data_IF_117626031862
#
_entry.id   IF_117626031862
#
_cell.length_a   1.000
_cell.length_b   1.000
_cell.length_c   1.000
_cell.angle_alpha   90.00
_cell.angle_beta   90.00
_cell.angle_gamma   90.00
#
_symmetry.space_group_name_H-M   'P 1'
#
loop_
_entity.id
_entity.type
_entity.pdbx_description
1 polymer ?
#
# COMPACT_ATOMS: atom_id res chain seq x y z
N UNK A 1 -12.71 9.90 17.37
CA UNK A 1 -12.20 11.05 16.12
C UNK A 1 -10.86 12.12 16.10
N UNK A 2 -10.09 11.68 15.16
CA UNK A 2 -8.80 12.36 14.86
C UNK A 2 -9.30 13.77 14.53
N UNK A 3 -8.37 14.92 14.93
CA UNK A 3 -8.34 15.96 14.96
C UNK A 3 -8.15 15.65 12.85
N UNK A 4 -8.11 17.32 12.21
CA UNK A 4 -8.49 17.24 10.47
C UNK A 4 -6.61 17.00 10.94
N UNK A 5 -5.54 17.73 11.63
CA UNK A 5 -3.91 17.62 11.35
C UNK A 5 -3.72 15.91 11.92
N UNK A 6 -4.51 15.25 12.43
CA UNK A 6 -3.79 13.60 12.47
C UNK A 6 -4.18 13.22 10.71
N UNK A 7 -5.75 13.32 10.24
CA UNK A 7 -6.03 12.86 9.17
C UNK A 7 -4.93 13.46 7.86
N UNK A 8 -4.39 14.69 7.92
CA UNK A 8 -3.99 15.14 7.35
C UNK A 8 -2.65 14.56 7.05
N UNK A 9 -2.03 14.49 8.19
CA UNK A 9 -0.85 14.06 8.27
C UNK A 9 -0.93 12.49 7.72
N UNK A 10 -1.98 11.87 7.89
CA UNK A 10 -1.83 10.25 7.33
C UNK A 10 -2.09 10.43 6.17
N UNK A 11 -2.52 11.36 5.77
CA UNK A 11 -2.50 11.26 4.30
C UNK A 11 -1.12 11.78 3.46
N UNK A 12 -0.94 12.73 3.94
CA UNK A 12 0.74 13.15 3.60
C UNK A 12 1.87 11.75 3.68
N UNK A 13 1.43 11.20 4.77
CA UNK A 13 2.44 10.15 4.79
C UNK A 13 2.37 9.13 4.15
N UNK A 14 0.99 8.71 3.29
CA UNK A 14 0.73 7.87 2.03
C UNK A 14 0.79 7.94 1.05
N UNK A 15 0.68 9.11 0.38
CA UNK A 15 1.31 9.49 -0.58
C UNK A 15 2.06 10.16 -0.87
N UNK A 16 3.41 10.68 0.36
CA UNK A 16 4.57 10.61 0.75
C UNK A 16 5.47 9.43 -0.03
N UNK A 17 4.86 8.07 0.26
CA UNK A 17 5.90 6.81 0.80
C UNK A 17 5.88 6.61 -0.77
N UNK A 18 4.75 6.11 -1.88
CA UNK A 18 4.06 6.63 -2.83
C UNK A 18 4.33 7.36 -4.08
N UNK A 19 4.51 8.35 -3.65
CA UNK A 19 5.54 9.52 -4.76
C UNK A 19 6.90 9.43 -4.24
N UNK A 20 7.34 9.32 -3.66
CA UNK A 20 8.53 9.31 -2.90
C UNK A 20 9.26 8.18 -3.70
N UNK A 21 8.59 7.03 -3.78
CA UNK A 21 9.25 5.44 -4.68
C UNK A 21 9.31 5.78 -5.77
N UNK A 22 8.26 6.50 -6.40
CA UNK A 22 8.58 7.19 -8.12
C UNK A 22 9.72 8.01 -8.16
N UNK A 23 10.17 8.77 -7.92
CA UNK A 23 11.08 9.98 -7.72
C UNK A 23 12.76 9.33 -7.54
N UNK A 24 12.65 8.68 -7.07
CA UNK A 24 13.75 7.87 -7.44
C UNK A 24 14.94 7.69 -7.95
N UNK A 25 15.14 8.92 -9.21
CA UNK A 25 16.40 8.53 -10.19
C UNK A 25 17.66 9.39 -9.19
N UNK A 26 18.92 8.87 -9.36
CA UNK A 26 20.11 9.29 -8.79
C UNK A 26 20.27 9.32 -7.18
N UNK A 27 20.19 8.33 -6.27
CA UNK A 27 20.56 8.18 -4.80
C UNK A 27 21.25 7.25 -4.66
N UNK A 28 22.39 7.37 -3.38
CA UNK A 28 23.28 6.17 -3.69
C UNK A 28 23.25 4.70 -3.20
N UNK A 29 21.50 4.32 -2.85
CA UNK A 29 21.19 3.05 -2.78
C UNK A 29 20.77 2.63 -3.35
N UNK A 30 20.60 1.64 -3.94
CA UNK A 30 20.35 0.31 -5.04
C UNK A 30 19.05 -0.41 -4.08
N UNK A 31 17.95 0.17 -5.05
CA UNK A 31 16.67 -0.76 -4.65
C UNK A 31 16.85 -1.86 -5.11
N UNK A 32 16.31 -3.14 -4.74
CA UNK A 32 16.68 -3.95 -5.19
C UNK A 32 14.77 -4.20 -6.28
N UNK A 33 14.42 -3.81 -6.48
CA UNK A 33 13.11 -3.68 -7.13
C UNK A 33 12.19 -2.43 -7.49
N UNK A 34 12.51 -1.37 -8.27
CA UNK A 34 12.61 -0.14 -8.06
C UNK A 34 10.91 0.18 -8.46
N UNK A 35 10.28 0.61 -7.83
CA UNK A 35 8.79 1.58 -8.66
C UNK A 35 9.34 3.07 -8.83
N UNK A 36 9.07 2.71 -10.30
CA UNK A 36 9.05 4.08 -11.03
C UNK A 36 7.45 4.70 -10.89
N UNK A 37 7.64 5.87 -11.69
CA UNK A 37 6.68 6.90 -11.85
C UNK A 37 5.58 5.65 -13.00
N UNK A 38 5.84 5.58 -14.01
CA UNK A 38 5.13 5.00 -14.98
C UNK A 38 4.56 3.82 -14.01
N UNK A 39 4.55 2.90 -13.23
CA UNK A 39 4.54 1.53 -12.02
C UNK A 39 3.29 2.45 -11.48
N UNK A 40 3.29 3.50 -11.36
CA UNK A 40 2.12 4.23 -10.40
C UNK A 40 0.98 4.72 -11.57
N UNK A 41 1.11 5.45 -12.55
CA UNK A 41 0.44 5.66 -13.80
C UNK A 41 -0.33 4.77 -14.69
N UNK A 42 0.82 3.60 -14.87
CA UNK A 42 -0.29 2.25 -15.11
C UNK A 42 -1.20 1.34 -14.01
N UNK A 43 -1.17 1.65 -12.80
CA UNK A 43 -1.75 1.03 -11.88
C UNK A 43 -2.88 2.22 -12.18
N UNK A 44 -2.84 3.18 -11.99
CA UNK A 44 -4.21 3.97 -12.32
C UNK A 44 -4.71 4.59 -13.26
N UNK A 45 -4.37 3.63 -14.46
CA UNK A 45 -4.54 3.88 -15.95
C UNK A 45 -5.60 2.97 -16.24
N UNK A 46 -6.22 2.48 -15.47
CA UNK A 46 -7.16 1.31 -15.63
C UNK A 46 -8.56 1.86 -15.43
N UNK A 47 -8.41 3.27 -14.55
CA UNK A 47 -9.76 3.81 -14.76
C UNK A 47 -10.18 3.82 -13.34
N UNK A 48 -11.67 4.35 -13.18
CA UNK A 48 -12.31 3.80 -12.00
C UNK A 48 -11.97 4.50 -10.92
N UNK A 49 -12.44 3.52 -9.68
CA UNK A 49 -12.11 4.24 -8.30
C UNK A 49 -11.06 3.82 -7.89
N UNK A 50 -10.14 4.36 -7.57
CA UNK A 50 -9.02 4.07 -6.79
C UNK A 50 -8.79 4.26 -4.95
N UNK A 51 -8.32 3.53 -4.50
CA UNK A 51 -8.09 3.54 -2.79
C UNK A 51 -6.46 3.19 -2.44
N UNK A 52 -5.97 4.14 -1.64
CA UNK A 52 -4.87 3.76 -0.68
C UNK A 52 -4.95 3.09 0.81
N UNK A 53 -4.43 1.95 0.92
CA UNK A 53 -3.89 1.67 2.29
C UNK A 53 -2.19 1.41 2.62
N UNK A 54 -1.86 1.71 3.86
CA UNK A 54 -0.91 1.93 4.42
C UNK A 54 -1.00 1.12 5.62
N UNK A 55 0.49 0.98 6.31
CA UNK A 55 0.81 -0.03 7.58
C UNK A 55 2.26 0.67 7.20
N UNK A 56 2.18 0.38 8.92
CA UNK A 56 3.97 1.10 9.27
C UNK A 56 4.32 0.17 10.76
N UNK A 57 5.58 -0.04 10.95
CA UNK A 57 6.08 -0.93 12.07
C UNK A 57 7.17 -0.11 12.59
N UNK A 58 7.58 -0.22 13.72
CA UNK A 58 8.97 0.33 14.36
C UNK A 58 9.69 -1.06 14.01
N UNK A 59 11.30 -0.31 14.15
CA UNK A 59 12.11 -1.40 13.43
C UNK A 59 13.78 -0.97 14.32
N UNK A 60 14.06 -2.00 14.75
CA UNK A 60 15.68 -1.53 15.42
C UNK A 60 16.59 -1.18 14.41
N UNK A 61 17.02 0.07 14.59
CA UNK A 61 18.19 0.46 13.52
C UNK A 61 19.41 0.08 14.01
N UNK A 62 20.07 -0.61 13.81
CA UNK A 62 21.70 -1.45 14.53
C UNK A 62 21.84 -0.23 14.07
N UNK A 63 22.43 1.05 14.75
CA UNK A 63 23.52 1.78 14.64
C UNK A 63 24.86 1.04 15.21
N UNK A 64 25.71 1.14 13.87
CA UNK A 64 27.21 0.36 14.52
C UNK A 64 27.32 -1.19 14.33
N UNK A 65 28.02 -2.28 13.56
CA UNK A 65 28.03 -3.17 13.43
C UNK A 65 29.15 -3.66 14.60
N UNK A 66 28.25 -4.53 15.60
CA UNK A 66 29.41 -4.49 16.82
C UNK A 66 30.12 -5.61 16.46
N UNK A 67 31.36 -5.14 16.30
CA UNK A 67 32.31 -5.97 15.94
C UNK A 67 32.33 -7.68 16.35
N UNK A 68 31.49 -8.00 17.33
CA UNK A 68 31.49 -9.20 18.46
C UNK A 68 30.69 -10.02 17.23
N UNK A 69 29.36 -9.39 16.02
CA UNK A 69 29.00 -11.01 15.28
C UNK A 69 29.51 -11.26 14.14
N UNK A 70 31.25 -10.46 14.10
CA UNK A 70 31.56 -11.64 12.77
C UNK A 70 32.40 -12.69 13.47
N UNK A 71 31.96 -12.89 14.71
CA UNK A 71 33.01 -14.15 15.38
C UNK A 71 32.14 -15.51 15.53
N UNK A 72 30.93 -15.48 15.45
CA UNK A 72 29.65 -16.49 15.33
C UNK A 72 29.27 -16.14 13.90
N UNK A 73 30.09 -17.22 13.40
CA UNK A 73 29.76 -17.87 11.92
C UNK A 73 29.53 -18.97 12.01
N UNK A 74 27.55 -18.69 12.15
CA UNK A 74 26.35 -19.58 12.12
C UNK A 74 25.46 -19.32 11.04
N UNK A 75 25.81 -19.98 9.56
CA UNK A 75 24.87 -19.98 8.36
C UNK A 75 23.09 -19.92 8.65
N UNK A 76 23.04 -20.80 9.96
CA UNK A 76 21.45 -20.39 10.13
C UNK A 76 20.83 -19.49 10.73
N UNK A 77 21.56 -18.66 11.33
CA UNK A 77 20.93 -17.24 11.07
C UNK A 77 20.44 -16.10 10.39
N UNK A 78 21.00 -16.32 9.41
CA UNK A 78 21.02 -15.65 7.97
C UNK A 78 19.55 -16.00 7.71
N UNK A 79 19.24 -17.11 7.91
CA UNK A 79 18.07 -18.04 6.79
C UNK A 79 16.96 -18.04 7.36
N UNK A 80 16.90 -17.63 9.57
CA UNK A 80 15.49 -16.98 10.26
C UNK A 80 15.68 -15.81 10.03
N UNK A 81 16.46 -14.76 10.04
CA UNK A 81 16.45 -13.33 9.71
C UNK A 81 15.55 -13.38 8.85
N UNK A 82 15.98 -13.62 7.65
CA UNK A 82 15.48 -14.04 6.13
C UNK A 82 14.00 -13.81 6.20
N UNK A 83 13.35 -15.08 6.87
CA UNK A 83 12.33 -15.85 7.20
C UNK A 83 11.43 -14.77 7.95
N UNK A 84 11.94 -13.97 9.16
CA UNK A 84 11.44 -13.41 9.80
C UNK A 84 11.04 -12.03 8.71
N UNK A 85 12.44 -11.20 8.09
CA UNK A 85 11.89 -10.45 7.36
C UNK A 85 10.44 -10.27 6.29
N UNK A 86 10.96 -11.65 5.99
CA UNK A 86 9.62 -12.10 5.05
C UNK A 86 8.40 -12.06 5.43
N UNK A 87 8.21 -13.04 6.93
CA UNK A 87 7.15 -12.69 7.51
C UNK A 87 6.22 -11.24 7.86
N UNK A 88 7.33 -10.51 8.14
CA UNK A 88 7.02 -9.19 8.53
C UNK A 88 6.97 -8.11 7.47
N UNK A 89 6.77 -8.38 5.83
CA UNK A 89 6.88 -7.87 5.07
C UNK A 89 5.43 -8.47 4.55
N UNK A 90 5.30 -9.55 4.15
CA UNK A 90 3.98 -10.06 4.27
C UNK A 90 2.98 -9.38 5.35
N UNK A 91 3.34 -9.42 6.68
CA UNK A 91 2.02 -8.91 7.31
C UNK A 91 1.54 -7.62 6.86
N UNK A 92 2.79 -6.54 6.83
CA UNK A 92 2.60 -5.14 6.49
C UNK A 92 1.71 -4.87 5.58
N UNK A 93 2.05 -5.87 3.98
CA UNK A 93 1.22 -5.66 3.03
C UNK A 93 -0.38 -6.03 3.42
N UNK A 94 -0.43 -7.05 3.98
CA UNK A 94 -2.18 -7.46 4.35
C UNK A 94 -2.41 -6.08 5.49
N UNK A 95 -1.91 -5.72 6.27
CA UNK A 95 -2.40 -4.62 6.96
C UNK A 95 -2.78 -3.40 6.39
N UNK A 96 -1.94 -3.38 4.95
CA UNK A 96 -1.83 -2.05 4.66
C UNK A 96 -3.21 -2.12 3.68
N UNK A 97 -3.23 -4.03 2.96
CA UNK A 97 -4.70 -3.89 2.53
C UNK A 97 -5.64 -3.56 3.22
N UNK A 98 -5.92 -4.54 4.41
CA UNK A 98 -7.22 -4.86 4.80
C UNK A 98 -7.42 -3.63 6.32
N UNK A 99 -6.33 -2.67 6.13
CA UNK A 99 -6.65 -1.69 7.32
C UNK A 99 -7.70 -0.28 6.97
N UNK A 100 -7.14 0.48 7.43
CA UNK A 100 -8.01 1.90 7.07
C UNK A 100 -7.44 2.48 5.29
N UNK A 101 -8.02 2.00 5.03
CA UNK A 101 -8.47 2.48 3.11
C UNK A 101 -8.46 4.02 3.05
N UNK A 102 -8.35 4.68 2.71
CA UNK A 102 -8.61 6.66 2.15
C UNK A 102 -9.53 6.37 1.65
N UNK A 103 -10.45 5.50 0.64
CA UNK A 103 -11.83 4.85 0.57
C UNK A 103 -12.15 3.74 0.91
N UNK A 104 -12.93 3.42 2.02
CA UNK A 104 -13.10 1.69 2.30
C UNK A 104 -13.94 1.12 1.02
N UNK A 105 -13.40 0.20 1.07
CA UNK A 105 -14.25 -0.71 -0.28
C UNK A 105 -14.11 -2.24 0.19
N UNK A 106 -14.36 -2.54 -0.64
CA UNK A 106 -13.96 -3.98 -0.43
C UNK A 106 -12.70 -3.97 -1.71
N UNK A 107 -11.85 -5.24 -1.28
CA UNK A 107 -10.16 -5.25 -2.13
C UNK A 107 -10.72 -6.44 -3.08
N UNK A 108 -11.74 -7.18 -3.01
CA UNK A 108 -11.58 -7.98 -4.27
C UNK A 108 -12.73 -7.54 -5.17
N UNK A 109 -12.36 -8.04 -6.62
CA UNK A 109 -12.90 -7.39 -7.83
C UNK A 109 -11.73 -6.04 -8.01
N UNK A 110 -10.30 -5.41 -7.29
CA UNK A 110 -9.42 -4.23 -7.55
C UNK A 110 -9.08 -5.34 -8.99
N UNK A 111 -8.82 -3.86 -10.06
CA UNK A 111 -8.35 -4.85 -11.09
C UNK A 111 -6.75 -4.83 -11.17
N UNK A 112 -6.11 -3.54 -10.53
CA UNK A 112 -4.91 -3.39 -10.42
C UNK A 112 -4.26 -2.95 -9.02
N UNK A 113 -3.33 -3.42 -8.61
CA UNK A 113 -2.60 -3.49 -7.51
C UNK A 113 -1.20 -3.36 -7.43
N UNK A 114 -0.49 -2.13 -6.88
CA UNK A 114 0.66 -1.60 -6.53
C UNK A 114 1.07 -1.58 -4.92
N UNK A 115 1.94 -2.04 -4.99
CA UNK A 115 2.73 -2.49 -3.38
C UNK A 115 4.09 -1.70 -3.46
N UNK A 116 4.24 -0.87 -2.79
CA UNK A 116 5.53 -0.31 -2.37
C UNK A 116 5.89 -0.61 -0.81
N UNK A 117 7.10 -0.92 -0.82
CA UNK A 117 7.46 -1.00 0.53
C UNK A 117 8.63 0.11 1.04
N UNK A 118 8.35 0.79 2.12
CA UNK A 118 9.57 2.01 2.09
C UNK A 118 10.47 1.47 3.78
N UNK A 119 11.75 1.88 3.59
CA UNK A 119 12.54 1.15 5.23
C UNK A 119 13.79 1.18 4.62
N UNK A 120 14.42 0.84 6.28
CA UNK A 120 15.71 0.40 5.76
C UNK A 120 15.84 -0.69 5.37
N UNK A 121 17.29 -0.59 4.52
CA UNK A 121 17.50 -1.40 3.16
C UNK A 121 17.71 -2.98 3.89
N UNK A 122 18.34 -3.15 5.24
CA UNK A 122 18.03 -4.55 5.88
C UNK A 122 16.83 -5.20 6.31
N UNK A 123 15.54 -4.46 6.14
CA UNK A 123 14.17 -4.77 6.50
C UNK A 123 13.37 -5.18 5.00
N UNK A 124 14.33 -5.16 3.92
CA UNK A 124 13.49 -4.66 2.77
C UNK A 124 14.20 -5.91 2.17
N UNK A 125 13.50 -7.24 1.45
CA UNK A 125 13.62 -7.82 0.55
C UNK A 125 12.79 -8.78 -0.16
N UNK A 126 13.38 -9.10 -1.41
CA UNK A 126 12.89 -9.37 -2.85
C UNK A 126 11.26 -10.32 -2.25
N UNK A 127 11.80 -11.41 -1.39
CA UNK A 127 11.02 -12.94 -1.18
C UNK A 127 9.87 -12.51 -0.54
N UNK A 128 9.78 -11.17 0.37
CA UNK A 128 8.97 -10.28 1.11
C UNK A 128 8.43 -9.89 -0.03
N UNK A 129 8.41 -9.18 -0.45
CA UNK A 129 8.02 -8.53 -1.77
C UNK A 129 6.80 -9.10 -2.73
N UNK A 130 7.65 -9.91 -3.12
CA UNK A 130 6.77 -11.19 -4.02
C UNK A 130 5.25 -12.00 -3.44
N UNK A 131 5.96 -12.18 -2.10
CA UNK A 131 4.91 -12.94 -1.64
C UNK A 131 3.77 -12.28 -1.07
N UNK A 132 3.96 -10.93 -0.61
CA UNK A 132 3.15 -9.83 -0.60
C UNK A 132 2.02 -9.77 -1.76
N UNK A 133 2.76 -9.43 -2.74
CA UNK A 133 2.34 -9.57 -4.11
C UNK A 133 1.40 -10.78 -4.24
N UNK A 134 1.56 -12.04 -4.40
CA UNK A 134 1.12 -12.80 -4.25
C UNK A 134 -0.30 -13.19 -3.36
N UNK A 135 -0.04 -12.58 -2.31
CA UNK A 135 -1.47 -12.76 -1.66
C UNK A 135 -2.31 -11.74 -2.08
N UNK A 136 -1.76 -10.47 -2.37
CA UNK A 136 -2.67 -9.70 -2.93
C UNK A 136 -3.46 -10.06 -4.26
N UNK A 137 -2.39 -10.45 -4.88
CA UNK A 137 -3.10 -11.48 -6.24
C UNK A 137 -4.42 -12.62 -6.07
N UNK A 138 -4.20 -12.89 -5.21
CA UNK A 138 -5.17 -14.27 -4.21
C UNK A 138 -6.41 -13.33 -3.72
N UNK A 139 -5.97 -12.05 -2.64
CA UNK A 139 -7.29 -11.65 -2.33
C UNK A 139 -7.89 -10.65 -3.65
N UNK A 140 -7.37 -9.87 -4.38
CA UNK A 140 -8.21 -8.98 -5.35
C UNK A 140 -8.56 -9.77 -6.26
N UNK A 141 -7.94 -10.69 -7.00
CA UNK A 141 -8.22 -11.54 -8.54
C UNK A 141 -7.65 -10.72 -9.10
N UNK A 142 -6.62 -9.65 -9.10
CA UNK A 142 -5.79 -8.96 -10.21
C UNK A 142 -5.14 -9.90 -10.18
N UNK A 143 -4.92 -10.11 -11.83
CA UNK A 143 -3.68 -10.19 -12.47
C UNK A 143 -2.73 -9.19 -12.72
N UNK A 144 -2.60 -7.63 -12.22
CA UNK A 144 -1.82 -7.08 -12.70
C UNK A 144 -1.60 -6.29 -11.18
N UNK A 145 -0.64 -7.25 -10.59
CA UNK A 145 -0.19 -7.01 -8.79
C UNK A 145 1.41 -6.28 -9.33
N UNK A 146 1.43 -5.22 -8.96
CA UNK A 146 3.05 -4.51 -9.21
C UNK A 146 3.43 -3.87 -7.81
N UNK A 147 4.72 -4.61 -7.52
CA UNK A 147 5.47 -3.83 -6.75
C UNK A 147 7.04 -4.16 -6.86
N UNK A 148 7.34 -3.26 -5.59
CA UNK A 148 8.70 -2.55 -5.56
C UNK A 148 9.00 -2.09 -4.23
N UNK A 149 10.60 -2.12 -3.97
CA UNK A 149 10.75 -1.07 -3.26
C UNK A 149 11.54 0.45 -2.66
N UNK A 150 11.74 0.86 -1.88
CA UNK A 150 11.86 2.09 -1.26
C UNK A 150 12.67 2.02 -0.43
N UNK A 151 14.04 2.00 -0.84
CA UNK A 151 14.96 2.21 0.68
C UNK A 151 15.04 3.39 0.95
N UNK A 152 14.91 3.95 2.58
CA UNK A 152 14.89 5.01 3.40
C UNK A 152 16.15 4.58 4.26
N UNK A 153 17.21 5.58 4.58
CA UNK A 153 18.54 5.54 5.14
C UNK A 153 17.94 6.01 6.81
N UNK A 154 16.88 6.58 7.17
CA UNK A 154 16.85 7.01 8.29
C UNK A 154 15.29 6.95 9.35
N UNK A 155 14.73 5.80 9.06
CA UNK A 155 13.61 5.91 9.60
C UNK A 155 13.24 5.44 11.09
N UNK A 156 13.89 4.35 11.28
CA UNK A 156 13.75 3.65 12.45
C UNK A 156 12.34 2.77 11.86
N UNK A 157 11.88 3.07 10.56
CA UNK A 157 10.27 2.33 10.51
C UNK A 157 10.57 1.55 8.72
N UNK A 158 9.44 0.58 8.77
CA UNK A 158 9.14 -0.16 7.57
C UNK A 158 7.52 0.24 7.19
N UNK A 159 7.27 0.79 6.23
CA UNK A 159 6.28 1.02 6.00
C UNK A 159 5.62 0.10 4.49
N UNK A 160 4.61 -0.69 4.65
CA UNK A 160 3.88 -0.63 3.44
C UNK A 160 2.56 0.40 2.72
N UNK A 161 2.99 0.47 1.20
CA UNK A 161 1.65 0.97 0.64
C UNK A 161 1.09 0.19 -0.06
N UNK A 162 -0.59 0.07 0.04
CA UNK A 162 -0.98 -0.49 -1.37
C UNK A 162 -2.21 0.41 -2.09
N UNK A 163 -1.61 0.29 -3.45
CA UNK A 163 -2.75 1.09 -4.17
C UNK A 163 -3.68 0.06 -5.02
N UNK A 164 -4.79 0.33 -4.80
CA UNK A 164 -5.45 -0.33 -5.70
C UNK A 164 -6.29 0.48 -6.34
N UNK A 165 -6.96 -0.01 -7.71
CA UNK A 165 -7.26 0.51 -8.93
C UNK A 165 -8.78 -0.38 -9.59
N UNK A 166 -9.35 0.45 -9.95
CA UNK A 166 -10.81 -0.17 -10.58
C UNK A 166 -11.57 -0.79 -9.77
N UNK A 167 -11.55 -0.52 -8.22
CA UNK A 167 -12.70 -1.45 -6.99
C UNK A 167 -14.00 -0.86 -7.98
N UNK A 168 -14.68 -1.38 -7.42
CA UNK A 168 -16.14 -1.63 -7.83
C UNK A 168 -16.94 -1.67 -6.49
N UNK A 169 -16.60 -2.42 -5.30
CA UNK A 169 -17.37 -2.14 -4.13
C UNK A 169 -17.29 -1.36 -3.62
N UNK A 170 -17.63 -0.03 -3.86
CA UNK A 170 -17.59 0.89 -2.57
C UNK A 170 -18.71 1.24 -2.27
N UNK A 171 -19.13 0.43 -0.70
CA UNK A 171 -20.60 0.75 -0.19
C UNK A 171 -20.97 2.25 0.01
N UNK A 172 -19.99 3.28 0.27
CA UNK A 172 -20.39 4.79 0.41
C UNK A 172 -20.96 5.39 -1.27
N UNK A 173 -20.34 4.84 -2.34
CA UNK A 173 -21.09 5.27 -3.66
C UNK A 173 -22.41 4.66 -3.81
N UNK A 174 -22.58 3.73 -3.70
CA UNK A 174 -23.59 2.54 -4.06
C UNK A 174 -24.52 3.11 -2.67
N UNK A 175 -24.73 4.16 -1.54
CA UNK A 175 -25.40 4.60 -0.58
C UNK A 175 -26.20 5.85 -1.84
N UNK A 176 -25.15 6.99 -1.38
CA UNK A 176 -25.27 7.92 -2.86
C UNK A 176 -25.69 8.04 -3.94
N UNK A 177 -25.54 6.92 -4.81
CA UNK A 177 -26.64 6.43 -6.06
C UNK A 177 -27.54 6.23 -5.69
N UNK A 178 -28.21 5.69 -4.42
CA UNK A 178 -29.42 4.71 -4.08
C UNK A 178 -30.18 6.11 -3.70
N UNK A 179 -29.52 7.31 -3.09
CA UNK A 179 -30.07 9.00 -2.63
C UNK A 179 -30.43 9.48 -3.70
N UNK A 180 -29.80 9.61 -4.53
CA UNK A 180 -29.92 10.07 -5.90
C UNK A 180 -30.89 9.50 -7.09
N UNK A 181 -30.96 8.18 -6.91
CA UNK A 181 -32.58 7.65 -7.21
C UNK A 181 -33.49 7.89 -6.65
N UNK A 182 -33.31 7.98 -5.53
CA UNK A 182 -34.55 8.49 -4.55
C UNK A 182 -35.44 10.31 -4.94
N UNK A 183 -34.07 10.34 -4.81
CA UNK A 183 -34.12 12.23 -4.82
C UNK A 183 -34.66 12.30 -6.71
N UNK A 184 -34.73 11.64 -7.66
CA UNK A 184 -35.14 12.11 -9.54
C UNK A 184 -36.15 11.62 -8.94
N UNK A 185 -36.96 10.20 -8.18
CA UNK A 185 -37.99 9.80 -8.62
C UNK A 185 -39.50 10.84 -7.14
N UNK A 186 -38.81 11.48 -6.79
CA UNK A 186 -39.63 12.18 -6.32
C UNK A 186 -39.86 13.96 -6.64
N UNK A 187 -39.04 14.19 -7.71
CA UNK A 187 -38.99 15.36 -8.62
C UNK A 187 -39.91 14.79 -10.06
N UNK A 188 -39.56 13.37 -10.36
CA UNK A 188 -40.59 13.00 -11.15
C UNK A 188 -42.07 13.18 -10.99
N UNK A 189 -42.12 12.79 -9.64
CA UNK A 189 -43.96 12.64 -8.65
C UNK A 189 -44.23 13.74 -9.11
N UNK A 190 -43.39 15.04 -8.03
CA UNK A 190 -43.63 16.65 -8.28
C UNK A 190 -44.18 17.11 -9.44
N UNK A 191 -43.30 16.60 -10.50
CA UNK A 191 -44.08 17.25 -11.83
C UNK A 191 -44.92 16.53 -12.60
N UNK A 192 -45.32 15.09 -12.54
CA UNK A 192 -46.72 14.91 -12.47
C UNK A 192 -47.65 14.92 -11.83
N UNK A 193 -47.72 15.40 -10.39
CA UNK A 193 -48.83 16.05 -9.62
C UNK A 193 -49.23 17.84 -10.21
N UNK A 194 -48.36 18.56 -11.04
CA UNK A 194 -48.26 19.47 -11.28
C UNK A 194 -49.17 19.85 -12.88
N UNK A 195 -48.48 19.06 -14.00
CA UNK A 195 -49.91 19.00 -14.76
C UNK A 195 -50.76 18.54 -14.84
#
# INVERSE_FOLDING_TARGET
>A
QGGYAEINSEIVRRFGVLFGAGEVGEGDEVAESVVDSSEIINTLSGGGVSTIGFAEEEVEVSSSGGLLSRFTGDDSTDDLDTANTTNRITSLVRKAALGRLTLPCEIDGAERALVVLAGPPNYLNRKGIERGRKWLEEQTGSMEVRGGDYPTKATGRVSSVVLLSGVTNVPRIKELQQVAIEAQDNIDEIQQESD
#
